data_IF_639547541514
#
_entry.id   IF_639547541514
#
_cell.length_a   1.000
_cell.length_b   1.000
_cell.length_c   1.000
_cell.angle_alpha   90.00
_cell.angle_beta   90.00
_cell.angle_gamma   90.00
#
_symmetry.space_group_name_H-M   'P 1'
#
loop_
_entity.id
_entity.type
_entity.pdbx_description
1 polymer ?
#
# COMPACT_ATOMS: atom_id res chain seq x y z
N UNK A 1 10.58 5.84 -0.49
CA UNK A 1 10.52 6.75 -2.55
C UNK A 1 11.15 7.46 -2.04
N UNK A 2 11.30 9.04 -1.55
CA UNK A 2 11.97 9.98 -1.85
C UNK A 2 12.91 9.73 -1.29
N UNK A 3 13.70 9.05 -0.26
CA UNK A 3 15.09 8.87 -0.50
C UNK A 3 15.74 7.68 -1.85
N UNK A 4 15.11 7.14 -2.46
CA UNK A 4 15.42 6.24 -3.29
C UNK A 4 16.04 7.06 -4.59
N UNK A 5 14.38 8.39 -4.66
CA UNK A 5 14.39 9.36 -5.77
C UNK A 5 15.77 10.35 -5.32
N UNK A 6 16.20 10.65 -4.27
CA UNK A 6 17.10 11.01 -3.94
C UNK A 6 18.52 10.84 -4.32
N UNK A 7 18.58 9.51 -4.11
CA UNK A 7 19.67 8.89 -4.14
C UNK A 7 19.81 8.97 -5.68
N UNK A 8 18.98 8.15 -6.68
CA UNK A 8 18.62 8.48 -8.02
C UNK A 8 19.46 9.35 -8.99
N UNK A 9 18.68 10.74 -8.20
CA UNK A 9 19.15 12.10 -8.57
C UNK A 9 20.77 12.81 -8.40
N UNK A 10 21.27 11.93 -7.52
CA UNK A 10 23.08 12.54 -7.23
C UNK A 10 24.30 11.33 -7.91
N UNK A 11 23.54 10.42 -8.66
CA UNK A 11 24.20 9.95 -9.16
C UNK A 11 24.65 10.33 -10.76
N UNK A 12 26.24 10.35 -10.91
CA UNK A 12 26.78 10.88 -11.77
C UNK A 12 26.87 10.15 -13.12
N UNK A 13 26.12 9.41 -13.23
CA UNK A 13 25.64 7.85 -14.63
C UNK A 13 24.60 8.92 -15.36
N UNK A 14 25.32 9.11 -16.22
CA UNK A 14 24.05 10.00 -17.69
C UNK A 14 23.23 9.13 -18.32
N UNK A 15 23.09 7.56 -17.38
CA UNK A 15 21.98 6.78 -18.47
C UNK A 15 20.60 6.92 -17.58
N UNK A 16 20.05 7.05 -18.77
CA UNK A 16 18.51 6.74 -18.45
C UNK A 16 17.64 5.67 -18.52
N UNK A 17 17.08 5.28 -17.18
CA UNK A 17 16.77 4.26 -16.50
C UNK A 17 15.54 4.23 -16.13
N UNK A 18 14.65 3.01 -15.79
CA UNK A 18 13.40 3.39 -15.84
C UNK A 18 13.46 2.42 -14.41
N UNK A 19 13.30 2.98 -13.39
CA UNK A 19 13.20 2.39 -12.21
C UNK A 19 11.25 2.07 -11.06
N UNK A 20 11.45 1.02 -11.31
CA UNK A 20 9.83 0.45 -10.78
C UNK A 20 9.47 0.56 -8.63
N UNK A 21 9.58 1.70 -8.14
CA UNK A 21 10.04 2.00 -7.02
C UNK A 21 8.75 1.26 -6.10
N UNK A 22 8.71 -0.35 -5.57
CA UNK A 22 7.86 -1.37 -5.39
C UNK A 22 8.41 -1.51 -3.93
N UNK A 23 7.44 -2.12 -2.65
CA UNK A 23 7.97 -2.41 -1.67
C UNK A 23 8.71 -3.95 -2.08
N UNK A 24 9.45 -4.42 -1.31
CA UNK A 24 9.93 -6.38 -1.20
C UNK A 24 8.84 -7.46 -1.44
N UNK A 25 7.77 -7.00 -0.45
CA UNK A 25 6.51 -8.06 -0.21
C UNK A 25 5.24 -7.70 -0.95
N UNK A 26 4.31 -8.44 -1.38
CA UNK A 26 2.80 -8.44 -1.22
C UNK A 26 1.88 -9.01 -0.42
N UNK A 27 1.11 -7.98 -0.52
CA UNK A 27 0.44 -8.32 1.13
C UNK A 27 -1.41 -7.91 0.61
N UNK A 28 -2.21 -8.55 0.93
CA UNK A 28 -4.08 -9.05 1.11
C UNK A 28 -4.14 -7.71 1.50
N UNK A 29 -5.32 -7.96 1.64
CA UNK A 29 -6.50 -6.97 3.24
C UNK A 29 -6.45 -7.53 3.99
N UNK A 30 -5.65 -8.94 4.19
CA UNK A 30 -6.07 -10.13 5.11
C UNK A 30 -4.64 -9.91 6.02
N UNK A 31 -3.85 -9.79 5.23
CA UNK A 31 -2.25 -9.55 6.24
C UNK A 31 -2.45 -8.21 7.01
N UNK A 32 -3.33 -6.80 5.96
CA UNK A 32 -3.80 -5.89 6.76
C UNK A 32 -4.06 -5.91 8.16
N UNK A 33 -5.31 -6.45 8.12
CA UNK A 33 -6.54 -6.73 8.99
C UNK A 33 -5.56 -7.57 10.33
N UNK A 34 -5.03 -8.46 10.20
CA UNK A 34 -4.26 -9.00 10.77
C UNK A 34 -3.08 -8.97 11.48
N UNK A 35 -2.64 -7.96 10.79
CA UNK A 35 -1.23 -6.71 10.91
C UNK A 35 -1.99 -6.15 12.69
N UNK A 36 -3.25 -5.60 12.08
CA UNK A 36 -3.87 -4.25 13.05
C UNK A 36 -4.57 -5.16 14.36
N UNK A 37 -5.05 -6.06 13.82
CA UNK A 37 -5.52 -6.96 14.87
C UNK A 37 -4.75 -7.05 16.02
N UNK A 38 -2.97 -7.54 15.84
CA UNK A 38 -1.85 -7.66 16.44
C UNK A 38 -1.33 -6.20 17.67
N UNK A 39 -1.93 -5.37 16.71
CA UNK A 39 -1.28 -3.70 16.98
C UNK A 39 -2.08 -3.17 17.93
N UNK A 40 -3.95 -3.38 17.57
CA UNK A 40 -5.01 -3.04 18.63
C UNK A 40 -5.05 -3.67 19.55
N UNK A 41 -4.75 -5.28 19.67
CA UNK A 41 -5.00 -6.14 20.91
C UNK A 41 -6.63 -6.29 20.69
N UNK A 42 -7.71 -6.30 19.34
CA UNK A 42 -8.80 -6.89 19.40
C UNK A 42 -9.13 -7.26 17.96
N UNK A 43 -9.89 -8.05 17.78
CA UNK A 43 -9.86 -7.97 16.32
C UNK A 43 -10.04 -7.40 15.38
N UNK A 44 -9.48 -7.06 14.38
CA UNK A 44 -9.79 -6.53 13.33
C UNK A 44 -10.26 -7.66 12.36
N UNK A 45 -11.51 -6.90 11.44
CA UNK A 45 -11.88 -8.21 10.21
C UNK A 45 -11.75 -7.79 8.96
N UNK A 46 -11.11 -8.10 8.10
CA UNK A 46 -11.44 -7.87 6.31
C UNK A 46 -13.06 -8.48 5.98
N UNK A 47 -13.63 -7.81 5.36
CA UNK A 47 -14.59 -7.68 4.72
C UNK A 47 -14.41 -7.65 2.98
N UNK A 48 -14.67 -8.72 2.60
CA UNK A 48 -14.88 -8.42 1.05
C UNK A 48 -16.08 -7.68 0.75
N UNK A 49 -16.09 -6.42 0.20
CA UNK A 49 -17.12 -5.20 0.22
C UNK A 49 -17.83 -6.19 -1.20
N UNK A 50 -18.93 -6.53 -1.61
CA UNK A 50 -18.99 -6.70 -3.06
C UNK A 50 -19.12 -5.45 -4.09
N UNK A 51 -18.49 -5.58 -5.14
CA UNK A 51 -18.35 -4.47 -5.81
C UNK A 51 -19.34 -4.03 -6.11
N UNK A 52 -20.54 -4.14 -5.95
CA UNK A 52 -21.72 -3.41 -6.36
C UNK A 52 -22.23 -2.63 -5.41
N UNK A 53 -22.18 -2.97 -4.26
CA UNK A 53 -22.45 -2.37 -3.30
C UNK A 53 -21.43 -1.81 -2.12
N UNK A 54 -20.38 -1.58 -2.57
CA UNK A 54 -19.01 -0.91 -1.91
C UNK A 54 -19.39 0.56 -2.14
N UNK A 55 -19.98 1.03 -3.73
CA UNK A 55 -19.76 2.47 -3.57
C UNK A 55 -21.19 2.91 -2.62
N UNK A 56 -21.89 2.39 -2.84
CA UNK A 56 -23.57 2.41 -1.64
C UNK A 56 -23.24 2.64 -0.40
N UNK A 57 -21.97 1.85 -0.27
CA UNK A 57 -21.56 1.82 1.31
C UNK A 57 -20.77 3.26 1.29
N UNK A 58 -19.93 3.42 0.60
CA UNK A 58 -19.19 4.71 0.80
C UNK A 58 -19.79 6.12 0.47
N UNK A 59 -21.61 6.10 0.07
CA UNK A 59 -21.86 7.04 -0.48
C UNK A 59 -22.70 7.10 0.94
N UNK A 60 -23.25 6.25 1.56
CA UNK A 60 -24.21 6.52 2.69
C UNK A 60 -23.42 7.00 3.60
N UNK A 61 -21.86 6.85 3.73
CA UNK A 61 -20.25 7.09 5.02
C UNK A 61 -20.56 8.96 4.63
N UNK A 62 -21.31 9.33 4.19
CA UNK A 62 -20.93 10.62 2.91
C UNK A 62 -19.72 10.98 2.44
N UNK A 63 -18.63 10.33 1.92
CA UNK A 63 -17.87 10.40 1.39
C UNK A 63 -18.13 10.72 0.01
N UNK A 64 -17.44 11.75 -1.01
CA UNK A 64 -17.63 12.89 -1.73
C UNK A 64 -17.53 11.40 -3.23
N UNK A 65 -18.22 11.53 -3.82
CA UNK A 65 -18.54 10.75 -5.79
C UNK A 65 -17.35 10.53 -6.52
N UNK A 66 -16.03 11.62 -6.32
CA UNK A 66 -15.03 11.17 -6.81
C UNK A 66 -14.24 10.48 -6.29
N UNK A 67 -14.23 10.22 -4.59
CA UNK A 67 -13.47 9.38 -3.83
C UNK A 67 -13.42 7.85 -3.92
N UNK A 68 -15.35 7.96 -3.52
CA UNK A 68 -15.71 6.73 -3.81
C UNK A 68 -15.57 6.16 -5.39
N UNK A 69 -15.30 6.69 -6.28
CA UNK A 69 -15.07 6.23 -7.84
C UNK A 69 -13.25 6.32 -8.01
N UNK A 70 -12.56 6.81 -7.43
CA UNK A 70 -10.74 6.27 -7.24
C UNK A 70 -10.85 5.15 -6.22
N UNK A 71 -11.30 4.88 -5.20
CA UNK A 71 -11.74 3.88 -4.48
C UNK A 71 -11.66 2.63 -4.80
N UNK A 72 -13.19 2.80 -5.47
CA UNK A 72 -13.78 1.14 -6.44
C UNK A 72 -12.84 0.88 -7.56
N UNK A 73 -11.85 2.10 -8.27
CA UNK A 73 -11.43 1.66 -9.34
C UNK A 73 -10.03 1.22 -8.57
N UNK A 74 -9.34 1.60 -7.61
CA UNK A 74 -8.45 0.76 -7.10
C UNK A 74 -8.33 -1.03 -6.45
N UNK A 75 -9.48 -0.64 -6.11
CA UNK A 75 -10.02 -2.09 -5.45
C UNK A 75 -10.48 -3.11 -6.57
N UNK A 76 -10.62 -2.37 -7.45
CA UNK A 76 -11.16 -3.64 -8.78
C UNK A 76 -9.43 -3.68 -9.42
N UNK A 77 -9.19 -3.13 -9.57
CA UNK A 77 -7.54 -3.27 -9.83
C UNK A 77 -6.66 -4.36 -9.39
N UNK A 78 -7.19 -4.38 -8.04
CA UNK A 78 -6.26 -5.14 -6.75
C UNK A 78 -7.00 -6.36 -6.95
N UNK A 79 -7.96 -6.44 -7.30
CA UNK A 79 -8.90 -7.84 -7.41
C UNK A 79 -8.29 -8.71 -8.59
N UNK A 80 -8.23 -7.94 -9.30
CA UNK A 80 -7.90 -8.49 -10.53
C UNK A 80 -5.84 -8.67 -11.12
N UNK A 81 -5.69 -8.37 -9.06
CA UNK A 81 -3.94 -8.71 -9.44
C UNK A 81 -2.51 -7.40 -9.97
N UNK A 82 -3.66 -6.56 -10.33
CA UNK A 82 -2.46 -5.27 -11.50
C UNK A 82 -1.53 -4.76 -10.63
N UNK A 83 -1.49 -4.67 -8.85
CA UNK A 83 -0.22 -4.42 -8.34
C UNK A 83 0.30 -5.38 -7.92
N UNK A 84 0.28 -6.73 -8.09
CA UNK A 84 1.06 -8.01 -7.62
C UNK A 84 2.69 -7.66 -8.15
N UNK A 85 3.47 -6.87 -8.02
CA UNK A 85 4.46 -6.74 -8.65
C UNK A 85 5.11 -6.61 -7.58
N UNK A 86 6.62 -7.45 -8.09
CA UNK A 86 7.60 -6.85 -7.00
C UNK A 86 8.67 -6.56 -8.11
N UNK A 87 9.32 -5.56 -7.23
CA UNK A 87 11.28 -5.43 -8.27
C UNK A 87 12.03 -5.05 -7.56
N UNK A 88 13.95 -5.54 -6.98
CA UNK A 88 14.58 -5.18 -6.02
C UNK A 88 15.09 -3.79 -6.56
N UNK A 89 14.74 -2.95 -7.62
CA UNK A 89 14.85 -1.49 -7.91
C UNK A 89 14.66 -0.59 -5.99
N UNK A 90 13.70 -0.93 -5.51
CA UNK A 90 13.70 0.08 -4.49
C UNK A 90 14.48 -0.29 -3.22
N UNK A 91 14.82 -1.33 -3.17
CA UNK A 91 16.18 -2.21 -2.35
C UNK A 91 17.59 -1.53 -2.83
N UNK A 92 17.40 -1.82 -4.05
CA UNK A 92 18.93 -1.22 -4.92
C UNK A 92 19.38 -0.15 -4.40
N UNK A 93 18.22 1.11 -5.04
CA UNK A 93 18.38 2.29 -4.28
C UNK A 93 18.62 2.76 -3.12
N UNK A 94 17.90 1.88 -2.30
CA UNK A 94 18.12 2.21 -0.54
C UNK A 94 19.63 1.87 -0.22
N UNK A 95 20.15 0.76 -0.79
CA UNK A 95 21.05 0.08 -0.41
C UNK A 95 21.29 -0.81 1.25
N UNK A 96 19.71 -0.89 1.14
CA UNK A 96 18.66 -1.85 2.25
C UNK A 96 17.42 -2.03 1.80
N UNK A 97 16.91 -2.91 2.68
CA UNK A 97 15.61 -3.64 2.54
C UNK A 97 14.27 -2.20 2.87
N UNK A 98 13.37 -1.94 1.99
CA UNK A 98 12.37 -0.82 2.25
C UNK A 98 11.57 -1.50 3.63
N UNK A 99 11.28 -0.47 4.30
CA UNK A 99 10.58 -0.55 5.55
C UNK A 99 9.09 -1.75 5.18
N UNK A 100 8.85 -2.87 5.92
CA UNK A 100 7.99 -3.57 5.57
C UNK A 100 6.40 -3.32 6.12
N UNK A 101 5.28 -3.58 5.83
CA UNK A 101 3.88 -3.02 6.20
C UNK A 101 3.64 -3.51 7.72
N UNK A 102 4.26 -4.41 8.36
CA UNK A 102 3.83 -4.98 10.05
C UNK A 102 4.56 -3.33 10.66
N UNK A 103 6.09 -3.23 10.12
CA UNK A 103 7.07 -2.05 10.88
C UNK A 103 6.38 -0.66 10.66
N UNK A 104 5.86 -0.67 9.34
CA UNK A 104 4.79 0.54 8.74
C UNK A 104 3.58 1.22 9.55
N UNK A 105 2.91 -0.12 9.68
CA UNK A 105 1.27 -0.11 10.28
C UNK A 105 1.83 -0.03 12.28
N UNK A 106 2.75 -0.44 12.55
CA UNK A 106 3.15 -0.05 13.77
C UNK A 106 3.77 0.84 14.44
N UNK A 107 4.08 1.91 13.34
CA UNK A 107 4.62 3.26 13.30
C UNK A 107 3.69 4.07 13.31
N UNK A 108 2.58 3.92 12.12
CA UNK A 108 1.21 4.92 12.76
C UNK A 108 0.43 4.93 13.49
N UNK A 109 0.27 3.62 14.22
CA UNK A 109 -0.90 3.10 14.77
C UNK A 109 -0.66 2.27 16.36
N UNK A 110 0.80 2.14 16.54
CA UNK A 110 1.32 1.54 18.03
C UNK A 110 1.55 2.29 18.98
N UNK A 111 1.54 3.85 18.50
CA UNK A 111 0.82 4.58 20.03
C UNK A 111 -0.27 5.72 19.83
N UNK A 112 -1.73 4.93 19.07
CA UNK A 112 -2.34 5.51 19.15
C UNK A 112 -3.80 4.69 19.98
N UNK A 113 -3.65 3.99 20.53
CA UNK A 113 -4.42 3.16 21.21
C UNK A 113 -4.18 2.59 22.74
#
# INVERSE_FOLDING_TARGET
MGEAIANTLVQTDNESRIYELIGSEIYSYQDVAEILSEIAGEDVYYTDADAVAFPDILKNLGIPERMIMVASGFTTDIRNHQYEIISPNLEQLLGRKPKNLNEALKEIYGNKI
#
